data_IF_689095917789
#
_entry.id   IF_689095917789
#
_cell.length_a   1.000
_cell.length_b   1.000
_cell.length_c   1.000
_cell.angle_alpha   90.00
_cell.angle_beta   90.00
_cell.angle_gamma   90.00
#
_symmetry.space_group_name_H-M   'P 1'
#
loop_
_entity.id
_entity.type
_entity.pdbx_description
1 polymer ?
#
# COMPACT_ATOMS: atom_id res chain seq x y z
N UNK A 1 -25.69 -8.11 -23.92
CA UNK A 1 -25.02 -7.50 -23.22
C UNK A 1 -23.50 -7.11 -24.23
N UNK A 2 -22.50 -6.09 -24.53
CA UNK A 2 -21.92 -6.01 -25.00
C UNK A 2 -20.74 -6.28 -24.35
N UNK A 3 -19.77 -7.09 -24.31
CA UNK A 3 -19.00 -7.59 -23.86
C UNK A 3 -17.71 -6.30 -23.35
N UNK A 4 -17.86 -6.27 -21.77
CA UNK A 4 -17.04 -4.61 -21.48
C UNK A 4 -15.72 -5.10 -21.74
N UNK A 5 -14.80 -4.04 -21.87
CA UNK A 5 -13.52 -4.16 -22.22
C UNK A 5 -13.37 -4.46 -21.21
N UNK A 6 -11.61 -5.56 -21.06
CA UNK A 6 -10.59 -5.81 -20.64
C UNK A 6 -9.95 -4.68 -19.97
N UNK A 7 -10.40 -4.51 -18.70
CA UNK A 7 -9.17 -3.20 -17.77
C UNK A 7 -8.05 -2.94 -18.09
N UNK A 8 -6.98 -4.39 -18.97
CA UNK A 8 -5.83 -4.71 -19.25
C UNK A 8 -6.01 -3.49 -20.83
N UNK A 9 -6.70 -3.28 -21.51
CA UNK A 9 -7.08 -3.01 -23.20
C UNK A 9 -7.58 -1.41 -22.63
N UNK A 10 -7.80 -1.26 -21.30
CA UNK A 10 -8.54 0.03 -22.12
C UNK A 10 -7.46 1.23 -21.52
N UNK A 11 -7.89 1.88 -22.55
CA UNK A 11 -7.03 2.82 -22.63
C UNK A 11 -6.96 3.94 -21.59
N UNK A 12 -8.27 4.08 -21.03
CA UNK A 12 -8.81 5.14 -19.95
C UNK A 12 -8.17 4.95 -18.30
N UNK A 13 -7.95 3.31 -18.37
CA UNK A 13 -7.62 3.39 -17.50
C UNK A 13 -6.17 2.75 -17.30
N UNK A 14 -5.24 2.33 -18.49
CA UNK A 14 -4.00 2.59 -18.76
C UNK A 14 -2.90 3.85 -18.41
N UNK A 15 -3.63 4.56 -18.72
CA UNK A 15 -3.09 5.99 -18.65
C UNK A 15 -3.70 7.31 -17.52
N UNK A 16 -4.59 6.22 -16.16
CA UNK A 16 -4.65 6.92 -15.13
C UNK A 16 -4.30 6.13 -14.51
N UNK A 17 -3.54 6.36 -13.33
CA UNK A 17 -2.42 6.06 -12.22
C UNK A 17 -3.58 5.83 -10.72
N UNK A 18 -2.83 5.03 -9.99
CA UNK A 18 -3.72 3.95 -8.87
C UNK A 18 -4.31 5.77 -8.52
N UNK A 19 -3.29 6.85 -7.60
CA UNK A 19 -3.70 8.14 -7.18
C UNK A 19 -2.55 9.18 -7.80
N UNK A 20 -3.47 10.04 -7.75
CA UNK A 20 -3.41 11.27 -8.14
C UNK A 20 -3.90 12.65 -7.99
N UNK A 21 -3.74 14.13 -8.01
CA UNK A 21 -3.52 15.25 -7.70
C UNK A 21 -4.38 16.36 -9.01
N UNK A 22 -4.75 16.19 -9.67
CA UNK A 22 -5.02 16.70 -11.11
C UNK A 22 -6.22 16.34 -11.77
N UNK A 23 -7.12 17.08 -11.91
CA UNK A 23 -8.40 16.82 -12.51
C UNK A 23 -8.82 16.48 -13.98
N UNK A 24 -7.65 17.24 -14.73
CA UNK A 24 -7.41 17.06 -16.34
C UNK A 24 -7.81 15.92 -16.68
N UNK A 25 -7.53 14.47 -15.97
CA UNK A 25 -7.11 13.19 -16.38
C UNK A 25 -8.71 12.70 -16.09
N UNK A 26 -9.94 13.33 -15.36
CA UNK A 26 -10.98 12.91 -14.62
C UNK A 26 -12.02 13.11 -15.80
N UNK A 27 -12.21 13.73 -16.77
CA UNK A 27 -13.13 14.13 -17.14
C UNK A 27 -13.80 13.39 -18.19
N UNK A 28 -12.80 12.17 -18.26
CA UNK A 28 -13.47 10.95 -18.81
C UNK A 28 -13.92 10.24 -18.61
N UNK A 29 -14.52 10.28 -17.20
CA UNK A 29 -15.02 8.92 -16.01
C UNK A 29 -16.80 9.48 -15.61
N UNK A 30 -17.18 8.37 -15.76
CA UNK A 30 -18.80 8.65 -15.48
C UNK A 30 -19.12 9.33 -13.87
N UNK A 31 -19.47 10.25 -13.78
CA UNK A 31 -19.80 9.94 -12.16
C UNK A 31 -21.44 9.47 -12.18
N UNK A 32 -21.30 8.40 -10.92
CA UNK A 32 -22.44 7.52 -10.39
C UNK A 32 -22.65 7.99 -8.79
N UNK A 33 -22.14 8.49 -8.20
CA UNK A 33 -22.37 9.37 -7.17
C UNK A 33 -21.91 10.13 -6.52
N UNK A 34 -22.31 11.91 -6.45
CA UNK A 34 -21.96 12.76 -5.91
C UNK A 34 -22.44 13.17 -4.92
N UNK A 35 -21.70 13.08 -3.30
CA UNK A 35 -21.91 13.75 -2.50
C UNK A 35 -21.28 15.41 -2.17
N UNK A 36 -22.08 16.18 -1.38
CA UNK A 36 -21.59 17.36 -1.14
C UNK A 36 -21.93 17.33 0.36
N UNK A 37 -20.83 17.33 1.42
CA UNK A 37 -21.07 17.55 2.72
C UNK A 37 -20.07 18.81 2.62
N UNK A 38 -21.11 19.96 4.07
CA UNK A 38 -20.70 20.81 4.34
C UNK A 38 -20.79 20.98 6.00
N UNK A 39 -19.54 21.38 6.32
CA UNK A 39 -18.99 21.95 7.98
C UNK A 39 -18.58 23.23 8.13
N UNK A 40 -20.04 23.17 8.74
CA UNK A 40 -20.10 24.40 9.47
C UNK A 40 -18.69 25.24 10.17
N UNK A 41 -17.49 25.00 10.17
CA UNK A 41 -16.63 25.49 10.67
C UNK A 41 -15.36 25.29 9.74
N UNK A 42 -15.46 24.90 8.67
CA UNK A 42 -13.99 24.60 8.01
C UNK A 42 -13.71 24.20 6.91
N UNK A 43 -15.17 24.12 6.13
CA UNK A 43 -15.26 24.34 4.29
C UNK A 43 -16.25 23.07 4.26
N UNK A 44 -15.62 22.79 2.39
CA UNK A 44 -16.80 21.83 2.21
C UNK A 44 -16.12 20.77 1.46
N UNK A 45 -16.64 19.41 1.25
CA UNK A 45 -15.75 18.23 0.72
C UNK A 45 -16.97 17.89 -0.17
N UNK A 46 -16.58 17.56 -1.57
CA UNK A 46 -17.16 16.63 -2.41
C UNK A 46 -16.55 15.35 -2.91
N UNK A 47 -17.53 14.56 -2.51
CA UNK A 47 -17.17 13.17 -2.69
C UNK A 47 -17.90 12.49 -4.07
N UNK A 48 -16.96 11.94 -4.87
CA UNK A 48 -17.87 11.41 -6.25
C UNK A 48 -17.04 9.90 -6.02
N UNK A 49 -18.08 8.91 -6.70
CA UNK A 49 -17.85 7.44 -7.03
C UNK A 49 -17.73 7.70 -8.27
N UNK A 50 -16.80 7.43 -9.21
CA UNK A 50 -16.48 7.73 -10.67
C UNK A 50 -16.55 5.91 -11.25
N UNK A 51 -17.10 6.16 -12.39
CA UNK A 51 -17.14 4.53 -13.52
C UNK A 51 -16.58 4.91 -14.31
N UNK A 52 -15.36 4.08 -15.29
CA UNK A 52 -14.75 4.03 -16.42
C UNK A 52 -15.96 3.46 -17.28
N UNK A 53 -16.10 4.42 -18.47
CA UNK A 53 -17.21 3.93 -19.52
C UNK A 53 -16.89 2.93 -20.72
N UNK A 54 -15.64 2.37 -20.36
CA UNK A 54 -15.34 1.55 -20.87
C UNK A 54 -15.19 0.00 -20.24
N UNK A 55 -14.51 -0.07 -19.34
CA UNK A 55 -14.41 -1.37 -18.35
C UNK A 55 -15.23 -1.00 -17.27
N UNK A 56 -15.88 -0.14 -16.68
CA UNK A 56 -16.90 -0.53 -15.76
C UNK A 56 -15.52 -0.36 -14.14
N UNK A 57 -14.56 0.13 -14.55
CA UNK A 57 -13.66 -0.05 -13.24
C UNK A 57 -14.02 1.40 -12.63
N UNK A 58 -14.02 1.66 -11.18
CA UNK A 58 -14.67 2.95 -9.88
C UNK A 58 -12.83 3.30 -9.37
N UNK A 59 -13.31 4.71 -9.39
CA UNK A 59 -12.54 5.78 -8.79
C UNK A 59 -13.39 6.37 -7.88
N UNK A 60 -12.23 6.65 -6.22
CA UNK A 60 -12.99 7.64 -5.97
C UNK A 60 -12.53 8.65 -5.99
N UNK A 61 -13.00 10.31 -5.70
CA UNK A 61 -12.77 11.42 -5.78
C UNK A 61 -13.09 11.93 -4.47
N UNK A 62 -12.09 12.83 -3.76
CA UNK A 62 -12.91 13.72 -2.62
C UNK A 62 -11.64 15.12 -3.21
N UNK A 63 -12.36 16.09 -3.08
CA UNK A 63 -12.22 16.99 -3.24
C UNK A 63 -12.65 17.98 -1.95
N UNK A 64 -11.76 18.95 -0.79
CA UNK A 64 -12.07 19.49 0.31
C UNK A 64 -11.43 20.94 -0.18
N UNK A 65 -12.26 22.00 -0.10
CA UNK A 65 -12.25 23.81 -0.16
C UNK A 65 -12.25 23.95 1.10
N UNK A 66 -11.41 24.40 1.67
CA UNK A 66 -11.46 25.30 2.72
C UNK A 66 -12.56 26.49 2.30
N UNK A 67 -13.46 26.94 3.22
CA UNK A 67 -13.85 28.32 3.32
C UNK A 67 -13.52 29.18 4.25
N UNK A 68 -13.10 30.57 3.48
CA UNK A 68 -11.62 31.49 4.06
C UNK A 68 -11.57 31.56 5.62
N UNK A 69 -12.87 31.31 6.54
CA UNK A 69 -13.28 32.19 7.48
C UNK A 69 -12.53 31.35 8.91
N UNK A 70 -11.81 30.53 9.27
CA UNK A 70 -11.01 29.82 10.01
C UNK A 70 -9.55 28.77 9.63
N UNK A 71 -8.54 29.96 9.08
CA UNK A 71 -7.37 29.38 7.81
C UNK A 71 -6.29 28.75 9.07
N UNK A 72 -6.64 27.81 10.01
CA UNK A 72 -5.36 27.15 10.69
C UNK A 72 -5.36 25.92 11.16
N UNK A 73 -6.22 24.83 10.32
CA UNK A 73 -6.26 23.73 10.44
C UNK A 73 -5.89 22.42 9.31
N UNK A 74 -6.26 22.91 7.98
CA UNK A 74 -6.02 21.77 7.20
C UNK A 74 -4.91 22.29 6.31
N UNK A 75 -4.55 21.68 5.84
CA UNK A 75 -3.78 21.87 3.73
C UNK A 75 -4.61 22.68 3.09
N UNK A 76 -4.47 23.83 2.89
CA UNK A 76 -5.48 24.39 1.85
C UNK A 76 -5.84 23.41 0.59
N UNK A 77 -7.01 23.69 0.38
CA UNK A 77 -7.38 22.77 -1.09
C UNK A 77 -6.74 21.86 -1.40
N UNK A 78 -7.42 20.34 -1.14
CA UNK A 78 -6.93 18.99 -1.20
C UNK A 78 -7.90 18.17 -2.19
N UNK A 79 -6.76 17.28 -3.19
CA UNK A 79 -7.52 16.77 -4.26
C UNK A 79 -7.32 15.86 -3.83
N UNK A 80 -8.28 14.30 -3.77
CA UNK A 80 -7.88 12.96 -3.43
C UNK A 80 -8.42 12.41 -4.62
N UNK A 81 -7.65 11.60 -5.37
CA UNK A 81 -8.30 10.36 -6.73
C UNK A 81 -7.76 9.05 -6.29
N UNK A 82 -8.65 8.03 -6.08
CA UNK A 82 -8.19 6.71 -6.38
C UNK A 82 -8.74 5.52 -6.90
N UNK A 83 -7.98 4.82 -7.30
CA UNK A 83 -8.40 3.87 -7.98
C UNK A 83 -9.06 3.14 -6.85
N UNK A 84 -10.52 2.13 -7.01
CA UNK A 84 -11.19 1.22 -6.37
C UNK A 84 -11.51 0.27 -6.56
N UNK A 85 -11.07 -0.49 -5.93
CA UNK A 85 -11.18 -2.05 -6.21
C UNK A 85 -12.44 -2.69 -5.73
N UNK A 86 -13.05 -3.58 -6.68
CA UNK A 86 -14.22 -4.17 -6.75
C UNK A 86 -14.88 -4.33 -4.59
N UNK A 87 -14.34 -4.91 -4.29
CA UNK A 87 -14.66 -4.82 -2.65
C UNK A 87 -14.92 -4.09 -1.98
N UNK A 88 -13.71 -2.47 -2.18
CA UNK A 88 -14.24 -1.01 -1.70
C UNK A 88 -15.31 -0.57 -2.20
N UNK A 89 -15.20 -0.83 -3.58
CA UNK A 89 -16.36 -0.56 -4.44
C UNK A 89 -17.87 -0.90 -3.76
N UNK A 90 -17.52 -2.10 -3.15
CA UNK A 90 -19.25 -2.66 -2.46
C UNK A 90 -18.98 -2.26 -1.10
N UNK A 91 -18.22 -1.91 -0.46
CA UNK A 91 -18.34 -1.00 1.00
C UNK A 91 -18.75 -0.12 1.01
N UNK A 92 -18.18 0.74 0.09
CA UNK A 92 -18.38 1.84 -0.18
C UNK A 92 -20.35 2.22 -0.08
N UNK A 93 -20.61 1.61 -1.39
CA UNK A 93 -21.91 1.77 -1.39
C UNK A 93 -22.88 1.65 -0.77
N UNK A 94 -22.76 -0.02 -0.10
CA UNK A 94 -23.32 -0.33 1.04
C UNK A 94 -23.18 0.40 2.23
N UNK A 95 -22.61 1.18 2.64
CA UNK A 95 -22.58 2.35 3.84
C UNK A 95 -23.42 3.25 3.29
N UNK A 96 -23.27 4.07 2.14
CA UNK A 96 -24.18 5.04 1.44
C UNK A 96 -25.17 4.36 1.54
N UNK A 97 -26.16 3.20 0.93
CA UNK A 97 -27.13 2.52 1.29
C UNK A 97 -27.86 2.23 2.45
N UNK A 98 -27.01 1.83 3.09
CA UNK A 98 -27.44 1.95 4.88
C UNK A 98 -27.15 3.22 5.50
N UNK A 99 -26.96 4.45 5.70
CA UNK A 99 -26.70 5.58 5.97
C UNK A 99 -26.01 4.96 7.34
N UNK A 100 -24.68 3.71 7.41
CA UNK A 100 -24.05 3.28 8.40
C UNK A 100 -23.49 4.62 8.93
N UNK A 101 -22.81 5.05 10.24
CA UNK A 101 -22.46 6.02 10.98
C UNK A 101 -20.90 5.29 10.55
N UNK A 102 -20.04 6.36 10.40
CA UNK A 102 -18.43 6.09 9.78
C UNK A 102 -17.83 5.28 8.36
N UNK A 103 -18.98 5.36 7.68
CA UNK A 103 -18.90 4.96 6.37
C UNK A 103 -18.45 6.01 5.42
N UNK A 104 -16.88 6.07 5.02
CA UNK A 104 -16.59 6.76 3.88
C UNK A 104 -18.26 7.74 3.17
N UNK A 105 -18.12 9.36 3.22
CA UNK A 105 -16.78 9.60 2.32
C UNK A 105 -16.17 10.75 3.81
N UNK A 106 -15.69 10.12 5.34
CA UNK A 106 -14.92 10.89 5.98
C UNK A 106 -13.43 11.12 5.17
N UNK A 107 -13.01 12.21 4.79
CA UNK A 107 -11.57 12.18 4.11
C UNK A 107 -10.45 11.32 5.17
N UNK A 108 -9.64 10.60 4.37
CA UNK A 108 -8.86 10.01 5.28
C UNK A 108 -7.86 10.85 5.86
N UNK A 109 -7.64 11.99 5.62
CA UNK A 109 -7.20 12.80 7.27
C UNK A 109 -8.33 13.43 8.09
N UNK A 110 -9.52 13.76 7.91
CA UNK A 110 -10.45 13.76 9.09
C UNK A 110 -10.52 12.39 10.05
N UNK A 111 -10.87 11.12 9.50
CA UNK A 111 -10.69 10.34 10.22
C UNK A 111 -9.49 9.89 11.33
N UNK A 112 -8.08 10.86 10.37
CA UNK A 112 -6.41 10.36 11.22
C UNK A 112 -6.70 11.71 12.71
N UNK A 113 -6.84 12.57 11.89
CA UNK A 113 -7.16 13.55 13.00
C UNK A 113 -8.13 13.25 14.38
N UNK A 114 -9.21 13.14 13.82
CA UNK A 114 -10.53 12.98 15.08
C UNK A 114 -10.49 11.56 15.71
N UNK A 115 -9.40 10.28 15.31
CA UNK A 115 -8.98 9.22 15.95
C UNK A 115 -7.97 9.46 16.80
N UNK A 116 -6.58 10.87 16.21
CA UNK A 116 -5.84 11.30 17.23
C UNK A 116 -6.03 11.95 18.55
N UNK A 117 -6.81 12.93 18.17
CA UNK A 117 -6.93 14.30 19.20
C UNK A 117 -8.34 13.64 19.73
N UNK A 118 -9.05 12.56 19.61
CA UNK A 118 -10.11 12.42 20.85
C UNK A 118 -11.86 13.36 20.22
N UNK A 119 -11.70 14.42 19.43
CA UNK A 119 -12.87 14.84 19.18
C UNK A 119 -13.59 14.66 18.12
N UNK A 120 -14.83 14.74 19.01
CA UNK A 120 -15.92 14.18 18.30
C UNK A 120 -16.21 15.29 17.19
N UNK A 121 -16.00 14.81 15.35
CA UNK A 121 -16.39 15.83 14.53
C UNK A 121 -17.47 15.93 14.01
N UNK A 122 -18.55 16.98 14.42
CA UNK A 122 -20.09 16.96 13.94
C UNK A 122 -20.38 15.64 12.45
N UNK A 123 -21.35 15.38 12.46
CA UNK A 123 -21.42 14.72 11.28
C UNK A 123 -21.82 16.10 9.92
N UNK A 124 -21.07 15.65 8.85
CA UNK A 124 -21.61 16.78 8.16
C UNK A 124 -22.77 16.50 7.40
N UNK A 125 -23.29 18.24 7.34
CA UNK A 125 -24.81 17.76 6.53
C UNK A 125 -24.75 17.70 5.28
N UNK A 126 -25.37 16.39 4.52
CA UNK A 126 -25.45 15.81 3.20
C UNK A 126 -26.81 15.92 2.95
N UNK A 127 -26.63 16.85 1.54
CA UNK A 127 -27.33 16.85 0.73
C UNK A 127 -28.49 15.93 -0.12
N UNK A 128 -29.48 15.05 0.50
CA UNK A 128 -30.27 14.36 -0.43
C UNK A 128 -30.20 13.06 -0.61
N UNK A 129 -30.18 12.52 0.97
CA UNK A 129 -29.72 11.14 0.93
C UNK A 129 -30.61 9.90 1.02
N UNK A 130 -32.13 10.71 0.26
CA UNK A 130 -32.75 9.48 -0.07
C UNK A 130 -32.45 9.03 -1.69
N UNK A 131 -31.83 10.28 -2.31
CA UNK A 131 -32.05 9.77 -3.72
C UNK A 131 -30.48 9.25 -4.23
N UNK A 132 -29.10 9.50 -3.04
CA UNK A 132 -28.08 8.91 -2.91
C UNK A 132 -27.99 7.36 -2.34
N UNK A 133 -28.84 7.20 -1.36
CA UNK A 133 -29.03 6.03 -0.72
C UNK A 133 -29.70 4.87 -2.10
N UNK A 134 -30.64 5.75 -2.70
CA UNK A 134 -31.07 5.01 -4.51
C UNK A 134 -30.28 4.80 -5.02
N UNK A 135 -29.78 5.67 -5.66
CA UNK A 135 -28.63 5.42 -6.76
C UNK A 135 -27.38 4.38 -6.37
N UNK A 136 -26.91 4.68 -4.71
CA UNK A 136 -26.13 3.30 -4.44
C UNK A 136 -26.72 2.17 -4.21
N UNK A 137 -28.02 1.94 -3.73
CA UNK A 137 -28.72 0.34 -3.97
C UNK A 137 -28.44 0.25 -5.54
N UNK A 138 -28.64 0.94 -6.76
CA UNK A 138 -28.97 0.36 -8.00
C UNK A 138 -27.64 0.25 -8.53
N UNK A 139 -26.80 0.91 -8.57
CA UNK A 139 -25.16 0.55 -8.77
C UNK A 139 -24.53 -0.61 -8.01
N UNK A 140 -24.88 -0.72 -6.51
CA UNK A 140 -24.52 -2.09 -5.46
C UNK A 140 -25.27 -3.34 -6.77
N UNK A 141 -26.32 -3.32 -7.06
CA UNK A 141 -27.32 -4.29 -7.79
C UNK A 141 -26.23 -5.07 -9.00
N UNK A 142 -26.05 -3.52 -9.69
CA UNK A 142 -25.40 -3.99 -11.25
C UNK A 142 -23.94 -4.72 -10.70
N UNK A 143 -23.43 -4.23 -9.71
CA UNK A 143 -21.54 -4.54 -9.22
C UNK A 143 -21.87 -5.67 -8.75
N UNK A 144 -22.89 -6.18 -8.11
CA UNK A 144 -22.67 -7.69 -7.42
C UNK A 144 -23.31 -8.75 -8.24
N UNK A 145 -23.99 -8.56 -9.25
CA UNK A 145 -24.08 -9.36 -10.27
C UNK A 145 -23.32 -9.28 -11.44
N UNK A 146 -22.28 -8.50 -11.31
CA UNK A 146 -21.06 -8.74 -12.41
C UNK A 146 -19.36 -9.43 -11.29
N UNK A 147 -19.57 -9.46 -10.05
CA UNK A 147 -18.45 -9.51 -9.58
C UNK A 147 -17.82 -10.60 -9.40
N UNK A 148 -18.77 -12.36 -9.48
CA UNK A 148 -17.73 -12.90 -9.78
C UNK A 148 -17.06 -12.80 -11.24
N UNK A 149 -17.58 -12.48 -12.46
CA UNK A 149 -17.21 -12.78 -13.40
C UNK A 149 -15.79 -11.72 -13.55
N UNK A 150 -15.43 -10.24 -12.67
CA UNK A 150 -14.38 -9.14 -12.40
C UNK A 150 -13.25 -10.19 -11.96
N UNK A 151 -13.74 -10.38 -10.56
CA UNK A 151 -12.66 -11.42 -9.98
C UNK A 151 -12.07 -12.04 -11.03
N UNK A 152 -12.70 -13.35 -11.61
CA UNK A 152 -12.43 -14.60 -12.98
C UNK A 152 -11.61 -13.38 -14.13
N UNK A 153 -11.93 -12.84 -14.67
CA UNK A 153 -11.49 -11.99 -15.22
C UNK A 153 -9.74 -11.44 -14.84
N UNK A 154 -10.00 -10.73 -13.45
CA UNK A 154 -8.62 -10.14 -13.12
C UNK A 154 -7.54 -11.29 -12.76
N UNK A 155 -8.12 -12.72 -12.03
CA UNK A 155 -6.90 -13.88 -12.30
C UNK A 155 -6.36 -14.07 -13.10
N UNK A 156 -7.56 -14.31 -14.69
CA UNK A 156 -6.81 -14.57 -16.00
C UNK A 156 -6.07 -13.50 -16.99
N UNK A 157 -6.22 -11.75 -16.19
CA UNK A 157 -5.53 -11.51 -16.79
C UNK A 157 -4.24 -11.11 -16.16
N UNK A 158 -4.13 -11.22 -14.66
CA UNK A 158 -2.54 -11.17 -13.75
C UNK A 158 -1.41 -12.30 -14.60
N UNK A 159 -2.43 -13.38 -14.65
CA UNK A 159 -1.85 -14.55 -15.70
C UNK A 159 -1.08 -14.11 -17.06
N UNK A 160 -1.00 -12.95 -17.73
CA UNK A 160 -0.49 -12.59 -18.73
C UNK A 160 0.47 -12.15 -18.51
N UNK A 161 1.75 -12.47 -19.17
CA UNK A 161 3.10 -11.46 -19.43
C UNK A 161 2.38 -10.13 -20.31
N UNK A 162 3.41 -8.78 -20.23
CA UNK A 162 3.17 -7.70 -20.85
C UNK A 162 2.27 -6.95 -19.79
N UNK A 163 1.45 -7.14 -19.39
CA UNK A 163 0.44 -6.24 -18.62
C UNK A 163 1.13 -4.75 -17.97
N UNK A 164 0.47 -4.10 -18.20
CA UNK A 164 1.41 -3.00 -17.75
C UNK A 164 1.55 -2.38 -16.23
N UNK A 165 2.37 -2.24 -15.96
CA UNK A 165 2.69 -1.89 -14.08
C UNK A 165 1.75 -1.75 -12.94
N UNK A 166 0.88 -0.22 -13.48
CA UNK A 166 -0.12 -0.18 -12.75
C UNK A 166 -1.45 -0.72 -12.67
N UNK A 167 -1.69 -1.35 -13.74
CA UNK A 167 -2.88 -2.34 -14.15
C UNK A 167 -2.42 -3.27 -12.98
N UNK A 168 -1.28 -3.81 -13.17
CA UNK A 168 -0.94 -5.26 -12.58
C UNK A 168 -0.82 -5.11 -10.76
N UNK A 169 -0.74 -3.82 -10.27
CA UNK A 169 -0.60 -3.30 -8.88
C UNK A 169 -2.44 -3.46 -8.27
N UNK A 170 -2.95 -2.58 -9.60
CA UNK A 170 -3.88 -2.83 -9.17
C UNK A 170 -5.22 -4.14 -9.01
N UNK A 171 -4.85 -4.83 -9.99
CA UNK A 171 -5.32 -6.31 -10.01
C UNK A 171 -5.01 -6.86 -8.37
N UNK A 172 -3.27 -7.02 -8.44
CA UNK A 172 -2.58 -7.58 -6.89
C UNK A 172 -3.75 -7.17 -5.82
N UNK A 173 -3.93 -5.71 -5.64
CA UNK A 173 -4.37 -5.25 -4.57
C UNK A 173 -6.30 -5.95 -4.30
N UNK A 174 -7.12 -5.89 -5.51
CA UNK A 174 -8.20 -6.47 -5.67
C UNK A 174 -8.42 -7.96 -5.61
N UNK A 175 -7.51 -8.93 -5.98
CA UNK A 175 -7.29 -10.23 -5.89
C UNK A 175 -6.95 -10.03 -4.33
N UNK A 176 -6.44 -9.51 -3.45
CA UNK A 176 -5.85 -9.51 -1.99
C UNK A 176 -7.15 -9.43 -1.26
N UNK A 177 -7.40 -7.81 -1.55
CA UNK A 177 -8.40 -7.59 -0.96
C UNK A 177 -9.89 -8.57 -1.03
N UNK A 178 -10.07 -9.17 -2.11
CA UNK A 178 -11.32 -10.16 -2.68
C UNK A 178 -11.01 -11.68 -1.62
N UNK A 179 -10.01 -11.71 -1.60
CA UNK A 179 -9.50 -13.43 -0.77
C UNK A 179 -9.57 -13.03 0.96
N UNK A 180 -9.01 -11.68 1.24
CA UNK A 180 -9.09 -11.40 2.38
C UNK A 180 -10.43 -11.38 3.07
N UNK A 181 -11.30 -10.40 2.58
CA UNK A 181 -12.58 -10.65 2.48
C UNK A 181 -13.51 -11.70 2.75
N UNK A 182 -13.04 -12.53 2.26
CA UNK A 182 -13.74 -13.92 2.05
C UNK A 182 -13.19 -14.78 2.90
N UNK A 183 -12.23 -14.09 3.80
CA UNK A 183 -11.63 -15.47 4.49
C UNK A 183 -10.78 -16.87 3.86
N UNK A 184 -10.33 -16.17 2.02
CA UNK A 184 -10.05 -17.63 1.71
C UNK A 184 -8.55 -17.46 1.34
N UNK A 185 -7.60 -16.55 2.31
CA UNK A 185 -6.08 -16.69 2.48
C UNK A 185 -5.37 -17.54 1.72
N UNK A 186 -5.73 -18.48 1.71
CA UNK A 186 -4.86 -19.56 1.27
C UNK A 186 -4.79 -20.09 -0.52
N UNK A 187 -5.99 -19.14 -1.07
CA UNK A 187 -6.36 -18.83 -2.45
C UNK A 187 -5.21 -17.91 -3.20
N UNK A 188 -4.14 -16.86 -2.25
CA UNK A 188 -3.39 -16.24 -2.34
C UNK A 188 -2.32 -16.86 -3.12
N UNK A 189 -2.27 -18.23 -2.95
CA UNK A 189 -0.99 -19.02 -3.30
C UNK A 189 -0.30 -18.69 -4.87
N UNK A 190 -1.51 -18.69 -5.78
CA UNK A 190 -1.12 -18.65 -6.62
C UNK A 190 -0.47 -17.68 -7.30
N UNK A 191 -0.55 -16.26 -6.54
CA UNK A 191 -0.06 -15.01 -6.22
C UNK A 191 1.48 -15.32 -5.99
N UNK A 192 1.54 -15.95 -4.71
CA UNK A 192 3.05 -15.97 -4.14
C UNK A 192 4.31 -17.06 -5.34
N UNK A 193 3.57 -17.25 -5.68
CA UNK A 193 4.11 -18.73 -7.00
C UNK A 193 3.93 -18.19 -8.37
N UNK A 194 3.74 -16.70 -8.44
CA UNK A 194 3.66 -16.45 -10.06
C UNK A 194 5.17 -16.09 -10.33
N UNK A 195 5.41 -16.05 -11.83
CA UNK A 195 6.55 -16.03 -12.29
C UNK A 195 7.43 -14.73 -12.41
N UNK A 196 6.10 -13.62 -11.80
CA UNK A 196 6.68 -12.39 -12.07
C UNK A 196 6.91 -11.72 -10.57
N UNK A 197 8.41 -11.59 -10.50
CA UNK A 197 9.17 -10.93 -9.03
C UNK A 197 8.06 -9.74 -8.19
N UNK A 198 7.31 -8.99 -9.20
CA UNK A 198 6.60 -7.50 -8.88
C UNK A 198 5.38 -8.16 -7.91
N UNK A 199 4.41 -9.31 -8.75
CA UNK A 199 2.86 -10.00 -8.21
C UNK A 199 4.28 -10.81 -6.67
N UNK A 200 4.50 -11.71 -7.14
CA UNK A 200 5.24 -12.33 -5.64
C UNK A 200 5.81 -11.88 -4.16
N UNK A 201 6.67 -10.70 -4.21
CA UNK A 201 6.73 -9.66 -3.46
C UNK A 201 6.02 -8.75 -3.06
N UNK A 202 4.80 -8.32 -3.95
CA UNK A 202 4.04 -7.48 -3.33
C UNK A 202 2.52 -8.13 -2.35
N UNK A 203 2.34 -9.19 -3.21
CA UNK A 203 1.78 -9.67 -2.45
C UNK A 203 2.64 -10.38 -0.98
N UNK A 204 3.29 -11.14 -1.07
CA UNK A 204 4.37 -10.99 0.03
C UNK A 204 4.04 -10.22 1.44
N UNK A 205 4.52 -9.23 0.81
CA UNK A 205 4.22 -7.75 1.44
C UNK A 205 2.76 -7.19 1.57
N UNK A 206 1.74 -7.52 1.42
CA UNK A 206 0.14 -7.39 1.87
C UNK A 206 0.16 -8.12 2.69
N UNK A 207 0.58 -9.74 2.97
CA UNK A 207 0.41 -10.83 3.64
C UNK A 207 0.97 -10.37 5.05
N UNK A 208 2.45 -9.75 4.84
CA UNK A 208 3.16 -8.98 5.94
C UNK A 208 2.07 -8.28 6.83
N UNK A 209 2.18 -7.13 6.05
CA UNK A 209 1.41 -6.08 6.72
C UNK A 209 -0.14 -6.35 7.37
N UNK A 210 -0.68 -6.87 6.88
CA UNK A 210 -1.84 -8.03 7.93
C UNK A 210 -1.82 -9.01 8.58
N UNK A 211 -0.52 -9.81 8.48
CA UNK A 211 -0.14 -10.42 9.52
C UNK A 211 0.33 -10.06 11.08
N UNK A 212 0.77 -8.43 10.54
CA UNK A 212 1.70 -7.84 11.69
C UNK A 212 0.80 -6.60 11.83
N UNK A 213 -0.33 -6.39 11.33
CA UNK A 213 -1.26 -4.89 11.43
C UNK A 213 -0.41 -4.21 11.20
N UNK A 214 0.71 -4.07 10.74
CA UNK A 214 1.68 -3.19 10.33
C UNK A 214 1.15 -2.73 8.75
N UNK A 215 -0.16 -3.20 7.94
CA UNK A 215 -0.83 -3.04 6.59
C UNK A 215 -1.07 -1.25 7.20
N UNK A 216 -1.24 -0.19 5.66
CA UNK A 216 -2.03 0.82 6.10
C UNK A 216 -3.08 0.19 5.96
N UNK A 217 -3.98 1.46 6.82
CA UNK A 217 -5.74 1.24 7.54
C UNK A 217 -6.84 1.06 6.36
N UNK A 218 -6.33 1.42 5.38
CA UNK A 218 -7.27 1.58 3.80
C UNK A 218 -6.84 0.01 3.37
N UNK A 219 -5.89 -0.89 4.01
CA UNK A 219 -5.99 -2.38 3.22
C UNK A 219 -6.35 -3.60 4.47
N UNK A 220 -6.89 -2.82 5.59
CA UNK A 220 -6.96 -3.77 7.09
C UNK A 220 -8.88 -3.54 7.21
N UNK A 221 -9.05 -2.19 6.39
CA UNK A 221 -10.35 -2.39 6.25
C UNK A 221 -11.39 -3.52 5.39
N UNK A 222 -10.97 -4.05 5.04
CA UNK A 222 -11.41 -5.18 4.14
C UNK A 222 -11.73 -6.33 4.65
N UNK A 223 -10.90 -6.63 5.87
CA UNK A 223 -10.75 -7.72 6.67
C UNK A 223 -11.77 -7.81 7.94
N UNK A 224 -12.92 -8.50 7.91
CA UNK A 224 -13.65 -8.35 8.99
C UNK A 224 -12.71 -9.25 10.15
N UNK A 225 -12.95 -8.07 11.71
CA UNK A 225 -12.15 -8.34 12.38
C UNK A 225 -12.15 -9.45 13.20
N UNK A 226 -12.97 -9.77 13.20
CA UNK A 226 -13.44 -12.15 13.48
C UNK A 226 -12.13 -12.70 12.27
N UNK A 227 -11.75 -12.71 11.13
CA UNK A 227 -10.88 -12.94 10.48
C UNK A 227 -9.36 -12.61 10.78
N UNK A 228 -9.27 -11.33 11.28
CA UNK A 228 -7.71 -10.87 11.15
C UNK A 228 -7.09 -12.13 12.70
N UNK A 229 -7.85 -12.26 13.54
CA UNK A 229 -7.16 -13.54 14.49
C UNK A 229 -6.96 -14.64 14.10
N UNK A 230 -7.38 -14.65 13.15
CA UNK A 230 -7.64 -16.07 12.62
C UNK A 230 -6.97 -16.34 11.59
N UNK A 231 -6.33 -14.94 11.11
CA UNK A 231 -5.37 -15.25 9.61
C UNK A 231 -3.97 -15.74 10.22
N UNK A 232 -3.53 -16.49 9.76
CA UNK A 232 -2.39 -17.43 9.86
C UNK A 232 -1.57 -17.61 8.71
N UNK A 233 -0.53 -17.04 8.14
CA UNK A 233 0.63 -17.15 7.34
C UNK A 233 1.75 -17.74 7.72
N UNK A 234 2.32 -18.58 6.62
CA UNK A 234 3.30 -19.25 6.63
C UNK A 234 4.63 -17.87 6.68
N UNK A 235 5.07 -17.10 7.79
CA UNK A 235 6.46 -16.64 7.65
C UNK A 235 7.17 -16.92 6.76
N UNK A 236 7.51 -18.66 6.87
CA UNK A 236 8.73 -18.89 6.13
C UNK A 236 8.84 -18.74 4.45
N UNK A 237 7.48 -18.96 3.91
CA UNK A 237 7.19 -18.61 2.65
C UNK A 237 7.53 -17.47 2.35
N UNK A 238 7.13 -16.55 3.44
CA UNK A 238 7.09 -15.11 2.61
C UNK A 238 8.37 -14.60 2.84
N UNK A 239 9.25 -14.89 3.87
CA UNK A 239 10.83 -14.56 3.92
C UNK A 239 11.67 -14.97 2.90
N UNK A 240 11.45 -16.63 2.30
CA UNK A 240 11.97 -16.87 1.39
C UNK A 240 11.77 -16.04 -0.28
N UNK A 241 10.45 -15.60 -0.58
CA UNK A 241 10.00 -14.21 -1.37
C UNK A 241 10.78 -13.50 -1.23
N UNK A 242 11.08 -12.50 0.29
CA UNK A 242 11.89 -11.81 0.00
C UNK A 242 13.57 -12.02 -0.74
N UNK A 243 13.82 -12.77 0.22
CA UNK A 243 15.24 -13.34 -0.14
C UNK A 243 15.42 -13.68 -1.48
N UNK A 244 14.63 -14.16 -2.43
CA UNK A 244 15.02 -14.71 -3.87
C UNK A 244 15.10 -13.23 -4.44
N UNK A 245 14.00 -12.24 -4.52
CA UNK A 245 14.19 -10.72 -5.33
C UNK A 245 15.56 -9.89 -4.87
N UNK A 246 16.31 -10.31 -3.54
CA UNK A 246 17.50 -10.02 -2.71
C UNK A 246 18.81 -10.64 -4.02
N UNK A 247 18.54 -12.08 -4.32
CA UNK A 247 19.86 -12.77 -4.52
C UNK A 247 20.45 -11.39 -6.14
N UNK A 248 21.86 -12.34 -6.28
CA UNK A 248 22.82 -11.75 -7.58
C UNK A 248 21.44 -11.82 -8.82
N UNK A 249 21.57 -13.00 -8.84
CA UNK A 249 20.68 -13.51 -10.14
C UNK A 249 19.53 -12.95 -10.48
N UNK A 250 18.52 -12.13 -9.43
CA UNK A 250 17.63 -11.43 -9.65
C UNK A 250 18.35 -9.64 -10.00
N UNK A 251 19.42 -9.29 -9.57
CA UNK A 251 20.15 -8.31 -10.39
C UNK A 251 20.08 -8.33 -11.52
N UNK A 252 20.09 -9.62 -12.62
CA UNK A 252 20.37 -9.17 -13.81
C UNK A 252 19.57 -8.98 -14.61
N UNK A 253 18.01 -8.55 -14.00
CA UNK A 253 17.16 -8.41 -14.77
C UNK A 253 16.87 -6.72 -14.63
N UNK A 254 17.10 -6.44 -16.22
CA UNK A 254 17.26 -4.86 -16.28
C UNK A 254 15.64 -4.33 -16.55
N UNK A 255 15.33 -3.95 -15.21
CA UNK A 255 13.78 -3.71 -14.94
C UNK A 255 13.65 -2.34 -14.51
N UNK A 256 13.21 -1.49 -14.60
CA UNK A 256 13.00 -0.44 -13.92
C UNK A 256 12.20 -0.26 -12.41
N UNK A 257 11.60 -1.35 -12.46
CA UNK A 257 10.64 -1.15 -11.37
C UNK A 257 11.75 -2.49 -9.82
N UNK A 258 12.78 -2.96 -10.65
CA UNK A 258 13.74 -3.73 -9.74
C UNK A 258 13.72 -3.14 -8.50
N UNK A 259 14.10 -1.44 -8.38
CA UNK A 259 14.65 -0.97 -7.12
C UNK A 259 13.67 -1.07 -6.25
N UNK A 260 12.00 -0.45 -6.36
CA UNK A 260 10.88 -1.09 -6.19
C UNK A 260 10.60 -2.11 -5.59
N UNK A 261 10.86 -3.05 -6.08
CA UNK A 261 10.76 -4.60 -5.76
C UNK A 261 11.72 -5.31 -4.90
N UNK A 262 12.70 -4.01 -4.45
CA UNK A 262 13.77 -5.02 -3.55
C UNK A 262 13.74 -3.92 -2.02
N UNK A 263 13.69 -2.91 -2.65
CA UNK A 263 12.68 -1.54 -1.31
C UNK A 263 11.87 -2.42 -0.46
N UNK A 264 10.92 -2.75 -1.08
CA UNK A 264 9.68 -3.47 -0.63
C UNK A 264 9.57 -4.67 0.22
N UNK A 265 10.68 -5.50 -0.77
CA UNK A 265 11.45 -6.88 0.06
C UNK A 265 12.43 -6.33 1.30
N UNK A 266 13.24 -5.64 1.07
CA UNK A 266 13.91 -4.99 2.73
C UNK A 266 12.94 -4.52 3.49
N UNK A 267 12.15 -3.99 3.13
CA UNK A 267 10.73 -3.55 3.99
C UNK A 267 10.45 -4.61 4.75
N UNK A 268 10.07 -5.60 3.98
CA UNK A 268 9.28 -6.85 4.31
C UNK A 268 10.16 -7.77 4.97
N UNK A 269 11.67 -7.80 5.12
CA UNK A 269 12.63 -8.70 6.08
C UNK A 269 12.80 -7.59 7.34
N UNK A 270 12.46 -6.67 7.05
CA UNK A 270 12.85 -5.42 8.41
C UNK A 270 11.65 -6.21 9.63
N UNK A 271 10.03 -5.85 8.71
CA UNK A 271 9.00 -6.24 9.83
C UNK A 271 9.14 -8.01 10.48
N UNK A 272 10.21 -8.77 9.64
CA UNK A 272 10.10 -9.88 10.16
C UNK A 272 11.22 -10.22 10.84
N UNK A 273 11.78 -9.21 11.03
CA UNK A 273 13.64 -9.28 11.54
C UNK A 273 13.70 -10.29 12.59
N UNK A 274 12.83 -10.23 13.72
CA UNK A 274 12.56 -11.39 14.82
C UNK A 274 12.00 -12.70 14.26
N UNK A 275 11.20 -13.21 13.41
CA UNK A 275 10.96 -14.55 12.77
C UNK A 275 12.31 -14.71 11.85
N UNK A 276 13.20 -14.29 11.40
CA UNK A 276 14.54 -14.93 10.46
C UNK A 276 15.31 -15.68 11.13
N UNK A 277 15.00 -17.07 10.82
CA UNK A 277 16.04 -18.08 11.29
C UNK A 277 17.34 -17.96 11.44
N UNK A 278 18.52 -18.16 11.85
CA UNK A 278 19.73 -17.81 11.64
C UNK A 278 20.59 -18.53 10.34
N UNK A 279 19.81 -20.14 10.45
CA UNK A 279 20.66 -20.41 9.54
C UNK A 279 20.04 -19.90 8.05
N UNK A 280 18.55 -19.48 7.96
CA UNK A 280 18.06 -18.64 6.37
C UNK A 280 19.46 -17.54 6.41
N UNK A 281 19.14 -16.86 7.52
CA UNK A 281 19.93 -15.40 7.71
C UNK A 281 21.50 -15.75 7.63
N UNK A 282 22.47 -16.90 7.45
CA UNK A 282 23.35 -17.32 7.38
C UNK A 282 23.58 -17.32 5.74
N UNK A 283 22.92 -18.40 4.92
CA UNK A 283 22.51 -18.35 3.19
C UNK A 283 22.36 -16.90 2.81
N UNK A 284 21.72 -15.97 3.14
CA UNK A 284 21.45 -15.27 2.50
C UNK A 284 21.99 -13.89 2.98
N UNK A 285 23.20 -13.47 3.81
CA UNK A 285 23.63 -12.50 4.43
C UNK A 285 24.38 -11.55 3.28
N UNK A 286 25.32 -12.12 2.29
CA UNK A 286 26.22 -11.57 1.62
C UNK A 286 25.46 -11.14 0.49
N UNK A 287 24.00 -11.59 0.00
CA UNK A 287 22.84 -10.87 -0.90
C UNK A 287 22.38 -9.54 -0.62
N UNK A 288 21.74 -9.64 0.70
CA UNK A 288 21.61 -8.04 1.31
C UNK A 288 22.98 -7.79 1.10
N UNK A 289 24.35 -7.97 2.00
CA UNK A 289 25.36 -7.19 2.21
C UNK A 289 26.01 -6.39 0.48
N UNK A 290 25.54 -7.31 -0.40
CA UNK A 290 25.94 -6.38 -2.27
C UNK A 290 24.73 -5.43 -2.35
N UNK A 291 23.72 -5.65 -1.63
CA UNK A 291 22.92 -4.37 -2.06
C UNK A 291 23.19 -2.89 -1.40
N UNK A 292 24.36 -3.09 -0.03
CA UNK A 292 25.30 -2.06 -0.28
C UNK A 292 25.95 -1.45 -0.87
N UNK A 293 25.98 -1.29 -2.29
CA UNK A 293 26.62 -1.48 -2.92
C UNK A 293 25.56 -0.43 -4.32
N UNK A 294 24.53 -0.65 -3.90
CA UNK A 294 23.34 0.38 -4.45
C UNK A 294 23.08 1.75 -4.13
N UNK A 295 23.44 2.77 -3.84
CA UNK A 295 23.67 4.18 -3.08
C UNK A 295 22.13 4.13 -3.02
N UNK A 296 21.19 3.68 -3.97
CA UNK A 296 19.35 4.18 -3.58
C UNK A 296 19.38 3.57 -2.28
N UNK A 297 19.50 2.07 -2.13
CA UNK A 297 19.05 1.17 -1.07
C UNK A 297 19.60 0.90 0.35
N UNK A 298 20.88 1.81 0.35
CA UNK A 298 22.09 1.48 1.10
C UNK A 298 21.13 1.66 2.74
N UNK A 299 20.34 3.46 2.66
CA UNK A 299 19.79 3.06 3.76
C UNK A 299 18.99 2.13 4.67
N UNK A 300 18.16 2.11 3.44
CA UNK A 300 16.82 0.79 4.33
C UNK A 300 17.97 -0.12 4.44
N UNK A 301 18.56 -1.11 3.96
CA UNK A 301 19.31 -2.14 4.14
C UNK A 301 20.00 -1.90 5.49
N UNK A 302 20.74 -1.08 5.80
CA UNK A 302 21.02 -0.43 7.10
C UNK A 302 20.26 -0.78 8.18
N UNK A 303 18.96 -0.50 8.16
CA UNK A 303 18.12 -0.49 9.12
C UNK A 303 17.37 -2.06 9.21
N UNK A 304 17.50 -2.92 7.85
CA UNK A 304 17.23 -4.11 8.04
C UNK A 304 18.07 -4.97 8.94
N UNK A 305 19.79 -4.62 9.06
CA UNK A 305 20.42 -5.18 9.66
C UNK A 305 20.68 -4.72 10.93
N UNK A 306 20.41 -3.30 11.39
CA UNK A 306 20.10 -3.18 12.77
C UNK A 306 19.01 -3.68 13.40
N UNK A 307 17.81 -4.12 12.93
CA UNK A 307 16.80 -4.73 13.36
C UNK A 307 17.20 -6.52 13.65
N UNK A 308 17.89 -6.50 12.77
CA UNK A 308 18.60 -8.44 12.73
C UNK A 308 19.17 -8.02 13.72
N UNK A 309 20.18 -7.75 14.33
CA UNK A 309 21.17 -7.42 14.76
C UNK A 309 20.59 -7.76 16.79
N UNK A 310 19.17 -6.17 16.73
CA UNK A 310 18.42 -6.21 18.14
C UNK A 310 17.69 -7.06 18.69
N UNK A 311 16.86 -7.76 17.68
CA UNK A 311 16.01 -8.95 17.59
C UNK A 311 16.79 -10.02 18.15
N UNK A 312 18.40 -10.34 17.62
CA UNK A 312 19.01 -11.39 17.93
C UNK A 312 19.61 -11.43 19.57
N UNK A 313 20.33 -9.91 19.79
CA UNK A 313 20.54 -9.85 21.01
C UNK A 313 19.54 -10.15 22.15
N UNK A 314 18.22 -9.60 21.49
CA UNK A 314 17.36 -10.14 22.36
C UNK A 314 16.78 -11.55 22.61
N UNK A 315 16.84 -12.33 21.71
CA UNK A 315 17.00 -13.33 22.07
C UNK A 315 17.94 -14.37 22.40
N UNK A 316 19.45 -14.11 22.16
CA UNK A 316 20.45 -14.57 23.40
C UNK A 316 20.66 -14.29 24.77
N UNK A 317 20.07 -13.17 24.91
CA UNK A 317 19.74 -13.07 26.62
C UNK A 317 19.23 -14.27 27.07
N UNK A 318 18.71 -15.24 26.23
CA UNK A 318 17.82 -16.13 26.80
C UNK A 318 18.64 -17.50 26.58
N UNK A 319 19.81 -17.74 25.73
CA UNK A 319 20.35 -19.03 25.45
C UNK A 319 21.79 -18.81 25.15
N UNK A 320 22.64 -19.73 25.73
CA UNK A 320 23.98 -19.24 25.79
C UNK A 320 25.28 -19.02 24.90
N UNK A 321 24.73 -19.08 23.80
CA UNK A 321 25.23 -20.16 22.95
C UNK A 321 25.58 -19.40 20.92
N UNK A 322 25.87 -18.21 21.04
CA UNK A 322 25.73 -17.49 19.33
C UNK A 322 27.27 -16.92 19.53
N UNK A 323 28.39 -17.31 19.75
CA UNK A 323 29.58 -16.69 19.14
C UNK A 323 29.50 -16.43 17.52
N UNK A 324 29.22 -17.32 17.10
CA UNK A 324 29.55 -17.33 15.32
C UNK A 324 28.88 -16.03 14.59
N UNK A 325 27.19 -15.94 15.02
CA UNK A 325 26.69 -14.84 14.42
C UNK A 325 27.32 -13.27 14.93
N UNK A 326 27.11 -13.37 16.24
CA UNK A 326 28.08 -12.28 16.64
C UNK A 326 29.05 -11.66 16.14
N UNK A 327 29.92 -12.52 15.58
CA UNK A 327 31.33 -12.06 14.71
C UNK A 327 30.99 -11.58 13.65
N UNK A 328 30.15 -12.44 13.10
CA UNK A 328 29.64 -11.98 11.45
C UNK A 328 28.94 -10.52 11.46
N UNK A 329 27.52 -10.32 12.27
CA UNK A 329 27.09 -9.01 13.27
C UNK A 329 27.84 -7.59 13.24
N UNK A 330 29.46 -8.10 14.03
CA UNK A 330 30.56 -6.88 14.83
C UNK A 330 30.96 -6.36 13.02
N UNK A 331 31.42 -7.20 11.69
CA UNK A 331 32.20 -6.88 10.85
C UNK A 331 30.93 -6.21 9.96
N UNK A 332 29.95 -6.40 10.04
CA UNK A 332 28.59 -5.67 9.55
C UNK A 332 28.55 -4.53 10.53
N UNK A 333 28.64 -3.84 11.71
CA UNK A 333 28.17 -2.71 12.55
C UNK A 333 29.93 -2.31 12.30
N UNK A 334 31.09 -2.46 12.14
CA UNK A 334 32.70 -1.67 11.68
C UNK A 334 32.21 -1.65 10.42
N UNK A 335 31.53 -2.17 9.41
CA UNK A 335 31.04 -1.63 8.00
C UNK A 335 30.01 -0.60 8.06
N UNK A 336 28.89 -1.02 8.87
CA UNK A 336 27.98 0.06 9.33
C UNK A 336 28.79 1.43 9.63
N UNK A 337 29.52 1.55 10.75
CA UNK A 337 30.49 2.88 11.24
C UNK A 337 31.01 3.54 10.25
N UNK A 338 31.56 2.72 9.63
CA UNK A 338 32.75 3.21 8.20
C UNK A 338 31.77 4.34 7.44
N UNK A 339 30.49 3.52 6.87
CA UNK A 339 29.83 4.49 6.32
C UNK A 339 29.09 5.60 6.56
N UNK A 340 28.38 5.12 8.53
CA UNK A 340 27.53 6.37 8.85
C UNK A 340 28.85 7.30 8.76
N UNK A 341 30.10 7.32 9.32
CA UNK A 341 30.89 8.50 9.05
C UNK A 341 31.32 9.03 7.60
N UNK A 342 31.20 8.74 6.17
CA UNK A 342 30.56 9.15 4.87
C UNK A 342 29.55 10.18 4.86
N UNK A 343 28.24 9.22 5.37
CA UNK A 343 27.05 10.25 5.60
C UNK A 343 26.90 11.49 6.54
N UNK A 344 27.57 10.85 7.74
CA UNK A 344 27.52 12.38 8.31
C UNK A 344 28.87 13.56 7.68
N UNK A 345 29.88 13.07 7.25
CA UNK A 345 30.59 13.88 6.36
C UNK A 345 30.05 14.52 5.19
N UNK A 346 29.69 14.07 4.72
CA UNK A 346 28.73 14.35 3.45
C UNK A 346 27.05 15.51 4.12
N UNK A 347 26.88 15.23 5.21
CA UNK A 347 25.75 15.65 5.52
C UNK A 347 26.35 17.09 6.13
N UNK A 348 27.30 17.30 6.84
CA UNK A 348 28.24 18.37 7.56
C UNK A 348 28.91 18.77 6.35
N UNK A 349 29.09 18.79 5.39
CA UNK A 349 29.85 19.10 4.15
C UNK A 349 28.59 19.53 3.31
N UNK A 350 27.44 18.96 3.55
CA UNK A 350 26.25 19.82 2.88
C UNK A 350 25.68 21.20 3.48
N UNK A 351 25.55 20.88 4.94
CA UNK A 351 25.49 22.03 5.91
C UNK A 351 26.47 23.21 5.71
N UNK A 352 27.68 23.17 5.66
CA UNK A 352 28.98 23.98 5.51
C UNK A 352 29.08 24.44 4.20
N UNK A 353 28.03 24.01 3.29
CA UNK A 353 27.79 24.45 1.92
C UNK A 353 26.86 25.61 1.97
N UNK A 354 25.65 25.16 2.69
CA UNK A 354 24.54 26.19 2.43
C UNK A 354 24.61 27.29 3.82
N UNK A 355 25.39 26.95 5.00
CA UNK A 355 25.98 28.26 5.91
C UNK A 355 27.01 29.19 5.03
N UNK A 356 27.46 28.64 4.42
CA UNK A 356 28.54 29.59 3.24
C UNK A 356 27.86 30.30 2.31
N UNK A 357 26.96 30.98 2.56
CA UNK A 357 26.72 32.60 2.64
C UNK A 357 27.07 33.29 3.81
N UNK A 358 28.05 33.19 3.45
CA UNK A 358 28.68 34.78 4.62
C UNK A 358 30.27 34.23 5.07
N UNK A 359 31.45 34.34 3.75
CA UNK A 359 32.88 34.43 4.13
C UNK A 359 33.09 36.32 3.08
N UNK A 360 32.51 37.26 3.82
CA UNK A 360 33.55 38.74 3.86
C UNK A 360 33.46 38.81 5.08
#
# INVERSE_FOLDING_TARGET
MPKEANIADCEICKNIPQEFSSEEKILKLLTVIEMKSYYDCCGTSITKLLKCPICSTYYYYNHYSEDSHYPHHFESDSLDIRRYDPVTTIKFLEGISNSAEGTLPAPTGALKEAFAEGRQVSEPEISDKANLANAAKNELEVLTKRYENIIKNLIEIIKKNGINGKIKQYILEALCNHFMDKGKFKDLGFLLDHNDPFIRVKTAHYLVGVATLDAPVTKLIHIPPELREKFKVDFNKLIKVFFEVLSPAASAIDDPTRIDIRYTAIYGLKVLAGRIKPETLKENISNILDILKEEKLEYDVYWLLRDLIVDKKKKEEKEKNAKIILNEIEKLDEKRREILSKYENKYWSFLELKEGKGVS
#
